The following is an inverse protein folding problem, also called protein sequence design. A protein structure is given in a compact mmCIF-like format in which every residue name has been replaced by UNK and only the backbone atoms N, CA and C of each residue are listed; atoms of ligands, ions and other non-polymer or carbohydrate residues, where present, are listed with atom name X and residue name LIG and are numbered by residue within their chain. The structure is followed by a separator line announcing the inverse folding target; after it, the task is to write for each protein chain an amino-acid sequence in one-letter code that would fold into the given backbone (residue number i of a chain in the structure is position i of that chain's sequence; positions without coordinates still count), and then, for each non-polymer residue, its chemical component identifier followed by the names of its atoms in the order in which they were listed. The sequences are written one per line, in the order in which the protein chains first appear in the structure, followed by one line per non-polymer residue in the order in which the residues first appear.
data_IF_492140510296
#
_entry.id   IF_492140510296
#
_cell.length_a   1.000
_cell.length_b   1.000
_cell.length_c   1.000
_cell.angle_alpha   90.00
_cell.angle_beta   90.00
_cell.angle_gamma   90.00
#
_symmetry.space_group_name_H-M   'P 1'
#
loop_
_entity.id
_entity.type
_entity.pdbx_description
1 polymer ?
#
# COMPACT_ATOMS: atom_id res chain seq x y z
N UNK A 1 3.18 2.25 -3.66
CA UNK A 1 2.22 2.27 -1.94
C UNK A 1 2.44 3.42 -1.45
N UNK A 2 2.58 4.33 -1.75
CA UNK A 2 3.19 5.65 -0.72
C UNK A 2 1.82 6.78 -0.52
N UNK A 3 1.10 6.48 -2.06
CA UNK A 3 -0.32 7.58 -2.29
C UNK A 3 -1.16 7.22 -1.33
N UNK A 4 -1.49 5.79 -1.01
CA UNK A 4 -2.70 5.09 -0.33
C UNK A 4 -2.16 5.19 1.37
N UNK A 5 -1.38 5.25 1.50
CA UNK A 5 -0.91 5.00 2.94
C UNK A 5 -0.76 6.72 3.38
N UNK A 6 -0.53 7.65 2.52
CA UNK A 6 -0.64 9.21 3.05
C UNK A 6 -2.34 10.19 2.56
N UNK A 7 -3.07 9.28 1.79
CA UNK A 7 -4.75 9.21 1.56
C UNK A 7 -5.20 8.87 2.96
N UNK A 8 -4.75 7.80 3.32
CA UNK A 8 -5.69 7.18 5.46
C UNK A 8 -5.22 8.11 6.27
N UNK A 9 -3.92 8.61 5.92
CA UNK A 9 -3.19 9.25 7.02
C UNK A 9 -4.10 10.84 6.90
N UNK A 10 -4.04 11.31 5.87
CA UNK A 10 -5.15 12.92 5.70
C UNK A 10 -6.70 12.21 6.34
N UNK A 11 -7.20 11.12 5.86
CA UNK A 11 -8.46 11.09 6.57
C UNK A 11 -8.64 10.65 7.82
N UNK A 12 -7.63 10.18 8.51
CA UNK A 12 -7.70 9.94 10.24
C UNK A 12 -7.58 11.38 10.55
N UNK A 13 -6.54 12.52 9.95
CA UNK A 13 -6.95 13.89 10.46
C UNK A 13 -7.95 14.71 10.21
N UNK A 14 -8.62 14.15 9.21
CA UNK A 14 -9.97 14.98 9.15
C UNK A 14 -10.59 14.27 10.17
N UNK A 15 -10.75 12.94 10.78
CA UNK A 15 -11.61 12.35 11.25
C UNK A 15 -11.17 13.05 13.00
N UNK A 16 -10.38 13.19 13.34
CA UNK A 16 -9.94 13.80 14.89
C UNK A 16 -10.05 14.96 14.71
N UNK A 17 -10.19 15.78 13.77
CA UNK A 17 -11.16 17.38 13.15
C UNK A 17 -11.87 17.40 13.34
N UNK A 18 -12.79 16.49 13.65
CA UNK A 18 -14.54 16.32 12.80
C UNK A 18 -14.50 16.60 14.49
N UNK A 19 -13.96 15.33 15.72
CA UNK A 19 -14.66 15.04 16.81
C UNK A 19 -14.70 16.18 17.21
N UNK A 20 -14.34 17.48 17.12
CA UNK A 20 -14.72 18.83 17.99
C UNK A 20 -15.68 20.03 17.73
N UNK A 21 -16.39 19.07 15.96
CA UNK A 21 -17.51 20.44 15.30
C UNK A 21 -19.03 20.31 15.94
N UNK A 22 -19.20 19.42 16.97
CA UNK A 22 -20.62 19.63 17.76
C UNK A 22 -21.35 18.36 17.45
N UNK A 23 -22.59 18.63 17.93
CA UNK A 23 -23.32 17.36 17.65
C UNK A 23 -24.15 17.34 16.12
N UNK A 24 -23.86 18.08 15.62
CA UNK A 24 -24.28 17.89 13.63
C UNK A 24 -24.10 16.56 13.12
N UNK A 25 -23.22 15.99 13.98
CA UNK A 25 -22.33 15.69 12.72
C UNK A 25 -22.46 14.04 13.56
N UNK A 26 -23.19 13.42 14.18
CA UNK A 26 -23.14 12.01 15.03
C UNK A 26 -23.19 10.98 13.76
N UNK A 27 -23.69 10.88 12.92
CA UNK A 27 -23.85 10.05 12.24
C UNK A 27 -22.72 10.07 10.77
N UNK A 28 -22.01 11.54 10.43
CA UNK A 28 -20.93 11.40 9.66
C UNK A 28 -19.72 10.49 10.48
N UNK A 29 -19.70 11.14 12.08
CA UNK A 29 -18.37 10.55 12.57
C UNK A 29 -18.75 9.32 12.71
N UNK A 30 -19.70 8.57 12.47
CA UNK A 30 -19.35 6.93 12.65
C UNK A 30 -19.39 6.66 11.42
N UNK A 31 -19.98 6.94 10.54
CA UNK A 31 -19.48 6.89 8.96
C UNK A 31 -18.02 6.58 8.67
N UNK A 32 -17.64 7.90 8.72
CA UNK A 32 -16.20 8.23 8.95
C UNK A 32 -15.05 6.83 9.87
N UNK A 33 -15.71 7.09 10.70
CA UNK A 33 -14.51 6.00 12.20
C UNK A 33 -15.41 4.42 11.25
N UNK A 34 -15.74 3.81 11.14
CA UNK A 34 -16.27 2.39 10.23
C UNK A 34 -15.50 2.65 8.84
N UNK A 35 -15.66 3.78 7.69
CA UNK A 35 -14.99 3.77 6.99
C UNK A 35 -13.32 3.96 7.36
N UNK A 36 -12.63 4.42 7.86
CA UNK A 36 -11.12 4.46 8.35
C UNK A 36 -11.01 3.03 8.82
N UNK A 37 -11.64 2.31 9.91
CA UNK A 37 -11.27 1.38 10.16
C UNK A 37 -11.27 -0.12 9.07
N UNK A 38 -12.22 -0.01 8.29
CA UNK A 38 -12.15 -0.70 7.19
C UNK A 38 -10.81 -0.37 6.04
N UNK A 39 -10.65 0.87 6.02
CA UNK A 39 -9.55 1.45 4.78
C UNK A 39 -8.41 1.11 5.62
N UNK A 40 -7.82 1.30 6.74
CA UNK A 40 -6.61 0.30 7.64
C UNK A 40 -6.54 -0.67 7.90
N UNK A 41 -7.81 -1.53 7.95
CA UNK A 41 -7.42 -2.96 7.38
C UNK A 41 -6.81 -3.43 6.07
N UNK A 42 -7.28 -2.63 5.04
CA UNK A 42 -7.50 -3.15 3.82
C UNK A 42 -5.65 -2.24 3.29
N UNK A 43 -5.30 -1.35 3.70
CA UNK A 43 -3.78 -1.24 3.66
C UNK A 43 -3.11 -2.12 4.37
N UNK A 44 -3.33 -2.41 5.64
CA UNK A 44 -2.39 -3.17 6.13
C UNK A 44 -2.02 -4.30 5.24
N UNK A 45 -3.49 -5.19 4.68
CA UNK A 45 -3.43 -5.94 4.24
C UNK A 45 -2.44 -6.06 2.89
N UNK A 46 -2.84 -4.80 2.24
CA UNK A 46 -1.98 -4.32 0.69
C UNK A 46 -0.86 -4.57 1.03
N UNK A 47 -0.10 -3.87 2.56
CA UNK A 47 1.56 -3.25 2.70
C UNK A 47 2.66 -4.94 2.95
N UNK A 48 1.39 -5.90 3.76
CA UNK A 48 1.55 -7.17 3.99
C UNK A 48 1.60 -7.80 2.53
N UNK A 49 0.88 -8.02 1.35
CA UNK A 49 1.19 -8.34 -0.01
C UNK A 49 2.42 -7.60 -0.28
N UNK A 50 2.37 -6.21 -0.61
CA UNK A 50 3.26 -5.75 -1.58
C UNK A 50 4.44 -5.86 -1.03
N UNK A 51 4.87 -6.08 0.68
CA UNK A 51 6.46 -6.68 1.07
C UNK A 51 6.93 -8.31 0.55
N UNK A 52 5.28 -8.76 0.50
CA UNK A 52 5.92 -10.28 0.29
C UNK A 52 6.62 -10.56 -1.11
N UNK A 53 5.51 -9.71 -2.08
CA UNK A 53 6.06 -9.93 -3.12
C UNK A 53 7.46 -9.00 -3.58
N UNK A 54 7.72 -8.08 -2.94
CA UNK A 54 8.73 -7.30 -3.02
C UNK A 54 10.30 -8.28 -2.39
N UNK A 55 9.87 -9.24 -1.79
CA UNK A 55 10.60 -10.77 -0.90
C UNK A 55 11.18 -11.31 -2.27
N UNK A 56 9.67 -12.12 -2.60
CA UNK A 56 10.25 -12.63 -4.03
C UNK A 56 10.62 -12.31 -5.05
N UNK A 57 10.53 -10.66 -6.09
CA UNK A 57 11.29 -9.83 -6.63
C UNK A 57 12.55 -10.06 -6.11
N UNK A 58 12.93 -9.70 -5.09
CA UNK A 58 14.36 -10.05 -4.57
C UNK A 58 15.21 -11.61 -4.93
N UNK A 59 14.34 -12.17 -4.06
CA UNK A 59 14.90 -13.68 -4.23
C UNK A 59 14.81 -14.02 -5.90
N UNK A 60 14.03 -13.56 -6.71
CA UNK A 60 13.98 -13.52 -8.15
C UNK A 60 15.50 -12.77 -8.42
N UNK A 61 15.52 -12.16 -8.42
CA UNK A 61 16.94 -10.91 -8.39
C UNK A 61 18.29 -12.31 -8.10
N UNK A 62 18.13 -12.36 -6.51
CA UNK A 62 19.03 -13.46 -6.27
C UNK A 62 19.56 -14.22 -7.41
N UNK A 63 18.14 -15.17 -7.29
CA UNK A 63 18.71 -16.65 -8.11
C UNK A 63 19.23 -16.25 -9.88
N UNK A 64 19.00 -15.16 -10.15
CA UNK A 64 19.92 -14.89 -11.60
C UNK A 64 21.07 -13.94 -11.23
N UNK A 65 21.46 -14.06 -10.09
CA UNK A 65 22.56 -13.13 -9.81
C UNK A 65 22.84 -11.54 -9.94
N UNK A 66 21.59 -11.31 -10.28
CA UNK A 66 21.51 -9.64 -9.62
C UNK A 66 21.60 -9.22 -8.60
N UNK A 67 21.44 -7.59 -8.28
CA UNK A 67 21.19 -7.03 -7.26
C UNK A 67 19.96 -6.68 -6.88
N UNK A 68 19.01 -7.01 -6.04
CA UNK A 68 17.82 -6.55 -6.01
C UNK A 68 17.71 -5.16 -5.67
N UNK A 69 18.86 -4.44 -4.90
CA UNK A 69 19.01 -2.99 -4.49
C UNK A 69 19.21 -2.55 -6.45
N UNK A 70 19.37 -3.20 -7.01
CA UNK A 70 19.27 -2.74 -8.57
C UNK A 70 18.23 -2.83 -9.37
N UNK A 71 17.41 -3.55 -8.48
CA UNK A 71 16.10 -4.13 -9.39
C UNK A 71 15.35 -4.00 -8.53
N UNK A 72 14.66 -2.55 -8.33
CA UNK A 72 13.71 -2.25 -7.47
C UNK A 72 12.24 -2.80 -8.16
N UNK A 73 11.41 -3.37 -7.14
CA UNK A 73 10.30 -3.63 -8.00
C UNK A 73 9.30 -2.70 -8.34
N UNK A 74 9.23 -1.63 -8.04
CA UNK A 74 8.38 -0.64 -8.42
C UNK A 74 8.93 -0.31 -9.60
N UNK A 75 10.17 0.01 -9.85
CA UNK A 75 10.20 0.23 -11.23
C UNK A 75 10.44 -1.10 -12.57
N UNK A 76 10.09 -1.99 -11.91
CA UNK A 76 9.91 -3.53 -13.72
C UNK A 76 11.30 -3.64 -14.07
N UNK A 77 12.03 -3.40 -13.97
CA UNK A 77 14.01 -3.45 -14.59
C UNK A 77 14.14 -4.82 -13.97
N UNK A 78 13.80 -5.61 -14.86
CA UNK A 78 14.38 -6.89 -14.20
C UNK A 78 15.29 -7.06 -15.99
N UNK A 79 16.65 -6.86 -16.45
CA UNK A 79 17.44 -7.30 -17.11
C UNK A 79 17.91 -8.50 -17.64
N UNK A 80 16.46 -9.35 -17.45
CA UNK A 80 16.62 -10.55 -18.09
C UNK A 80 16.40 -10.90 -19.85
N UNK A 81 17.73 -11.55 -20.29
CA UNK A 81 16.95 -11.92 -21.56
C UNK A 81 15.67 -13.22 -21.66
N UNK A 82 14.88 -12.75 -21.42
CA UNK A 82 13.93 -13.67 -21.40
C UNK A 82 12.65 -13.10 -20.56
N UNK A 83 12.28 -12.35 -21.15
CA UNK A 83 10.74 -10.98 -20.89
C UNK A 83 9.45 -11.85 -21.44
N UNK A 84 9.39 -13.26 -20.10
CA UNK A 84 7.81 -13.40 -20.54
C UNK A 84 7.24 -13.37 -19.21
N UNK A 85 6.53 -12.09 -19.43
CA UNK A 85 5.27 -11.70 -19.07
C UNK A 85 4.89 -12.08 -17.71
N UNK A 86 5.77 -11.70 -16.55
CA UNK A 86 6.00 -11.73 -15.15
C UNK A 86 4.61 -11.16 -14.44
N UNK A 87 3.97 -9.64 -15.21
CA UNK A 87 2.99 -8.57 -14.76
C UNK A 87 2.21 -8.85 -15.89
N UNK A 88 1.47 -9.59 -16.11
CA UNK A 88 -0.14 -9.70 -16.69
C UNK A 88 -0.78 -9.63 -16.07
N UNK A 89 -1.63 -9.36 -14.91
CA UNK A 89 -2.42 -9.42 -14.78
C UNK A 89 -3.45 -8.21 -14.09
#
# INVERSE_FOLDING_TARGET
MQAIVKGLEKVRFELQSSENDGPISEVFLKTLKEFTAVAAAEVQSLTVLYTEVGRKADALALYFGEDPAQCPFEQGQFSLPGQINFFSW
#
